data_IF_928825523811
#
_entry.id   IF_928825523811
#
_cell.length_a   1.000
_cell.length_b   1.000
_cell.length_c   1.000
_cell.angle_alpha   90.00
_cell.angle_beta   90.00
_cell.angle_gamma   90.00
#
_symmetry.space_group_name_H-M   'P 1'
#
loop_
_entity.id
_entity.type
_entity.pdbx_description
1 polymer ?
#
# COMPACT_ATOMS: atom_id res chain seq x y z
N UNK A 1 16.57 9.19 12.97
CA UNK A 1 17.57 8.14 12.34
C UNK A 1 15.91 7.40 12.17
N UNK A 2 16.24 6.04 11.96
CA UNK A 2 14.79 4.79 11.59
C UNK A 2 15.64 3.78 12.92
N UNK A 3 14.46 3.41 13.37
CA UNK A 3 14.49 2.19 14.52
C UNK A 3 12.81 0.97 13.97
N UNK A 4 13.99 -0.22 13.46
CA UNK A 4 12.88 -1.55 12.93
C UNK A 4 12.35 -2.23 13.95
N UNK A 5 11.20 -2.37 15.16
CA UNK A 5 10.68 -3.32 15.84
C UNK A 5 10.90 -4.83 15.08
N UNK A 6 12.08 -5.63 16.09
CA UNK A 6 12.52 -7.26 15.69
C UNK A 6 11.56 -7.99 16.03
N UNK A 7 10.31 -7.73 16.60
CA UNK A 7 9.31 -8.42 16.77
C UNK A 7 8.16 -8.45 15.90
N UNK A 8 7.82 -7.01 15.48
CA UNK A 8 6.61 -6.97 14.60
C UNK A 8 7.16 -6.02 12.85
N UNK A 9 7.94 -5.70 12.96
CA UNK A 9 8.56 -5.03 11.64
C UNK A 9 8.48 -3.39 11.64
N UNK A 10 7.25 -2.99 13.14
CA UNK A 10 6.85 -1.11 12.90
C UNK A 10 8.35 -0.68 12.92
N UNK A 11 8.50 0.50 11.97
CA UNK A 11 9.23 1.46 11.54
C UNK A 11 8.78 2.61 12.50
N UNK A 12 9.71 3.45 13.19
CA UNK A 12 9.96 4.14 14.41
C UNK A 12 10.94 5.62 13.68
N UNK A 13 10.32 6.59 13.50
CA UNK A 13 10.83 7.77 13.12
C UNK A 13 11.28 8.45 13.95
N UNK A 14 12.70 8.85 14.15
CA UNK A 14 13.18 9.42 15.21
C UNK A 14 14.59 9.23 15.74
N UNK A 15 15.31 9.91 16.94
CA UNK A 15 16.45 9.99 17.04
C UNK A 15 16.90 8.97 17.88
N UNK A 16 15.39 8.38 18.65
CA UNK A 16 16.04 6.95 19.28
C UNK A 16 14.25 6.38 19.04
N UNK A 17 14.68 4.96 19.96
CA UNK A 17 13.23 4.04 19.73
C UNK A 17 12.31 4.50 20.92
N UNK A 18 11.15 4.15 20.21
CA UNK A 18 10.53 4.51 21.83
C UNK A 18 10.58 3.18 22.71
N UNK A 19 10.16 3.07 24.51
CA UNK A 19 9.96 2.81 25.27
C UNK A 19 9.15 1.15 25.04
N UNK A 20 7.98 1.13 24.66
CA UNK A 20 7.08 0.14 23.98
C UNK A 20 6.85 0.43 22.55
N UNK A 21 6.76 -0.59 21.61
CA UNK A 21 6.48 -0.42 20.71
C UNK A 21 4.84 -0.57 20.63
N UNK A 22 4.55 0.67 19.79
CA UNK A 22 2.78 0.81 19.93
C UNK A 22 2.16 -0.01 19.11
N UNK A 23 2.85 -1.16 17.69
CA UNK A 23 2.29 -1.85 17.32
C UNK A 23 1.80 -3.28 18.58
N UNK A 24 2.71 -3.65 18.74
CA UNK A 24 3.15 -5.17 19.57
C UNK A 24 3.16 -4.96 21.21
N UNK A 25 3.98 -3.84 21.72
CA UNK A 25 4.03 -3.93 23.37
C UNK A 25 5.40 -4.55 23.59
N UNK A 26 6.27 -4.82 22.85
CA UNK A 26 7.88 -5.15 23.05
C UNK A 26 8.46 -3.95 23.44
N UNK A 27 9.56 -4.05 24.31
CA UNK A 27 10.18 -3.38 24.64
C UNK A 27 11.12 -2.12 23.82
N UNK A 28 12.33 -1.44 24.29
CA UNK A 28 12.77 -0.24 23.48
C UNK A 28 14.20 -1.31 22.63
N UNK A 29 14.82 -1.82 23.60
CA UNK A 29 15.84 -3.32 23.45
C UNK A 29 15.52 -4.04 22.01
N UNK A 30 14.05 -4.64 22.01
CA UNK A 30 14.06 -5.46 20.56
C UNK A 30 14.00 -4.67 19.53
N UNK A 31 14.42 -3.18 19.03
CA UNK A 31 14.53 -2.17 18.32
C UNK A 31 16.08 -2.12 17.75
N UNK A 32 15.41 -2.32 16.50
CA UNK A 32 17.15 -2.00 15.74
C UNK A 32 17.41 -1.39 15.04
N UNK A 33 18.16 -0.32 14.85
CA UNK A 33 18.56 1.18 14.44
C UNK A 33 18.90 0.39 12.59
N UNK A 34 18.23 1.36 12.08
CA UNK A 34 18.68 0.94 10.41
C UNK A 34 19.49 1.72 9.90
N UNK A 35 20.26 1.16 8.73
CA UNK A 35 21.23 1.93 8.19
C UNK A 35 20.60 3.04 7.58
N UNK A 36 21.42 3.97 6.86
CA UNK A 36 21.13 4.73 6.15
C UNK A 36 20.73 4.58 4.52
N UNK A 37 21.23 3.53 4.30
CA UNK A 37 20.84 2.67 2.70
C UNK A 37 19.40 2.05 2.64
N UNK A 38 19.34 1.60 4.22
CA UNK A 38 17.93 0.64 4.41
C UNK A 38 16.90 1.96 4.87
N UNK A 39 17.32 2.98 5.42
CA UNK A 39 16.15 4.06 5.41
C UNK A 39 15.65 5.00 4.51
N UNK A 40 16.73 5.27 3.60
CA UNK A 40 16.54 6.01 2.29
C UNK A 40 15.71 4.50 1.63
N UNK A 41 15.72 3.38 1.37
CA UNK A 41 14.99 2.54 0.72
C UNK A 41 13.11 2.82 1.43
N UNK A 42 13.25 2.86 2.79
CA UNK A 42 12.32 2.64 3.09
C UNK A 42 11.03 4.13 2.52
N UNK A 43 12.02 5.33 2.84
CA UNK A 43 11.53 6.68 2.76
C UNK A 43 10.57 6.80 0.66
N UNK A 44 11.75 5.84 0.48
CA UNK A 44 10.87 5.52 -1.07
C UNK A 44 10.15 5.17 -1.57
N UNK A 45 10.31 3.96 -0.63
CA UNK A 45 9.01 2.86 -0.52
C UNK A 45 7.44 3.15 -0.19
N UNK A 46 8.00 3.92 0.85
CA UNK A 46 6.27 4.74 1.70
C UNK A 46 6.05 5.82 0.34
N UNK A 47 6.82 6.85 -0.04
CA UNK A 47 6.13 7.38 -0.92
C UNK A 47 5.47 6.85 -2.47
N UNK A 48 6.04 5.42 -2.88
CA UNK A 48 5.57 4.98 -3.74
C UNK A 48 4.18 3.82 -3.42
N UNK A 49 4.49 3.42 -2.60
CA UNK A 49 3.38 2.86 -1.78
C UNK A 49 1.83 3.58 -1.74
N UNK A 50 2.35 4.35 -0.96
CA UNK A 50 1.06 5.83 -0.90
C UNK A 50 0.22 5.47 -2.19
N UNK A 51 1.11 6.21 -3.77
CA UNK A 51 1.12 6.28 -4.61
C UNK A 51 0.06 5.04 -4.82
N UNK A 52 0.31 3.41 -4.62
CA UNK A 52 -0.61 2.89 -5.49
C UNK A 52 -1.23 2.75 -4.14
N UNK A 53 -1.55 2.98 -3.17
CA UNK A 53 -3.01 2.85 -2.11
C UNK A 53 -3.65 3.88 -2.92
N UNK A 54 -3.19 4.76 -3.19
CA UNK A 54 -4.31 6.18 -3.75
C UNK A 54 -4.73 5.36 -5.51
N UNK A 55 -4.37 4.63 -5.93
CA UNK A 55 -4.44 4.18 -7.49
C UNK A 55 -5.18 3.16 -7.06
N UNK A 56 -4.75 2.27 -5.89
CA UNK A 56 -6.10 1.41 -5.77
C UNK A 56 -7.35 1.99 -5.26
N UNK A 57 -7.39 2.89 -4.47
CA UNK A 57 -8.82 3.33 -4.13
C UNK A 57 -9.29 4.68 -5.20
N UNK A 58 -8.39 4.92 -6.43
CA UNK A 58 -9.80 5.35 -7.70
C UNK A 58 -10.18 4.29 -8.14
N UNK A 59 -9.28 2.70 -8.27
CA UNK A 59 -10.06 1.84 -8.69
C UNK A 59 -11.22 0.99 -8.67
N UNK A 60 -11.28 1.34 -7.53
CA UNK A 60 -12.75 1.08 -6.55
C UNK A 60 -13.45 1.66 -6.86
N UNK A 61 -13.62 3.54 -7.05
CA UNK A 61 -14.48 3.87 -7.26
C UNK A 61 -14.77 3.87 -8.65
N UNK A 62 -14.04 3.33 -9.64
CA UNK A 62 -14.30 3.28 -11.20
C UNK A 62 -14.95 2.11 -11.65
N UNK A 63 -14.81 0.82 -10.01
CA UNK A 63 -16.05 -0.33 -10.08
C UNK A 63 -17.02 -0.07 -9.60
N UNK A 64 -17.04 1.63 -8.98
CA UNK A 64 -18.36 1.62 -8.18
C UNK A 64 -19.02 2.22 -9.59
N UNK A 65 -18.51 3.01 -9.72
CA UNK A 65 -19.25 3.92 -11.14
C UNK A 65 -19.83 3.19 -12.12
N UNK A 66 -18.89 2.01 -12.56
CA UNK A 66 -19.14 1.31 -13.73
C UNK A 66 -20.40 -0.33 -13.23
N UNK A 67 -20.33 -0.49 -12.13
CA UNK A 67 -21.99 -0.85 -11.44
C UNK A 67 -22.83 -0.28 -11.99
N UNK A 68 -23.08 0.90 -11.61
CA UNK A 68 -24.18 1.77 -11.41
C UNK A 68 -24.24 2.33 -13.43
N UNK A 69 -23.57 2.26 -14.15
CA UNK A 69 -23.94 1.72 -15.46
C UNK A 69 -24.13 1.01 -16.48
N UNK A 70 -23.64 -0.14 -15.64
CA UNK A 70 -23.80 -1.69 -15.51
C UNK A 70 -25.41 -1.92 -15.25
N UNK A 71 -26.30 -1.52 -14.15
CA UNK A 71 -27.38 -1.26 -13.86
C UNK A 71 -28.16 -0.93 -14.31
N UNK A 72 -27.73 0.53 -14.86
CA UNK A 72 -28.35 1.76 -15.75
C UNK A 72 -28.91 0.48 -17.26
N UNK A 73 -27.65 0.31 -17.74
CA UNK A 73 -28.45 -0.83 -18.85
C UNK A 73 -28.95 0.26 -20.20
N UNK A 74 -28.63 1.10 -20.23
CA UNK A 74 -29.20 2.32 -21.34
C UNK A 74 -28.72 1.54 -22.59
N UNK A 75 -27.81 0.73 -22.86
CA UNK A 75 -27.62 0.25 -24.85
C UNK A 75 -26.61 -0.81 -24.68
N UNK A 76 -26.40 -1.55 -25.50
CA UNK A 76 -25.22 -2.25 -25.76
C UNK A 76 -24.02 -1.67 -25.45
N UNK A 77 -23.69 -0.86 -26.41
CA UNK A 77 -22.41 -0.01 -26.57
C UNK A 77 -21.82 1.11 -25.09
N UNK A 78 -22.86 1.19 -23.85
CA UNK A 78 -22.96 1.76 -23.14
C UNK A 78 -22.18 0.94 -21.76
N UNK A 79 -22.71 -0.99 -22.35
CA UNK A 79 -22.77 -1.92 -21.28
C UNK A 79 -21.69 -2.51 -21.38
N UNK A 80 -21.17 -2.46 -23.21
CA UNK A 80 -19.61 -2.34 -23.68
C UNK A 80 -18.39 -1.63 -22.39
N UNK A 81 -18.69 -0.52 -22.73
CA UNK A 81 -17.74 0.18 -22.13
C UNK A 81 -17.51 0.20 -20.46
N UNK A 82 -18.82 0.23 -19.51
CA UNK A 82 -18.57 0.01 -18.63
C UNK A 82 -18.03 -1.58 -17.94
N UNK A 83 -18.65 -2.36 -18.55
CA UNK A 83 -17.85 -3.80 -18.18
C UNK A 83 -16.66 -3.69 -18.40
N UNK A 84 -15.86 -3.53 -19.59
CA UNK A 84 -14.55 -3.22 -19.50
C UNK A 84 -13.48 -2.33 -18.39
N UNK A 85 -14.75 -1.09 -18.36
CA UNK A 85 -14.04 -0.08 -17.18
C UNK A 85 -13.56 -1.10 -15.97
N UNK A 86 -15.09 -1.65 -15.33
CA UNK A 86 -14.73 -2.77 -14.38
C UNK A 86 -14.00 -3.63 -14.47
N UNK A 87 -13.89 -4.52 -15.32
CA UNK A 87 -12.61 -5.53 -15.83
C UNK A 87 -11.15 -4.39 -15.08
N UNK A 88 -10.86 -3.57 -16.46
CA UNK A 88 -9.64 -2.94 -16.39
C UNK A 88 -8.81 -2.57 -15.10
N UNK A 89 -10.26 -1.55 -14.17
CA UNK A 89 -9.81 -1.44 -12.82
C UNK A 89 -9.43 -2.25 -11.87
N UNK A 90 -10.03 -3.78 -12.47
CA UNK A 90 -9.63 -4.99 -10.98
C UNK A 90 -8.44 -5.52 -11.33
N UNK A 91 -8.19 -5.31 -12.53
CA UNK A 91 -6.75 -5.66 -12.65
C UNK A 91 -5.34 -4.32 -12.66
N UNK A 92 -5.85 -3.29 -13.02
CA UNK A 92 -4.90 -2.45 -12.22
C UNK A 92 -4.88 -2.30 -10.65
N UNK A 93 -6.05 -2.33 -10.02
CA UNK A 93 -5.87 -2.67 -8.50
C UNK A 93 -5.38 -3.77 -7.99
N UNK A 94 -5.16 -4.97 -8.73
CA UNK A 94 -4.19 -6.22 -8.41
C UNK A 94 -2.89 -5.89 -8.53
N UNK A 95 -2.65 -5.37 -9.71
CA UNK A 95 -0.93 -4.91 -9.91
C UNK A 95 -0.59 -3.72 -8.97
N UNK A 96 -1.11 -3.08 -8.68
CA UNK A 96 -0.46 -2.25 -7.71
C UNK A 96 -0.27 -2.94 -6.31
N UNK A 97 -1.32 -3.86 -5.79
CA UNK A 97 -1.21 -4.65 -4.80
C UNK A 97 0.24 -6.23 -5.13
N UNK A 98 0.36 -6.03 -6.27
CA UNK A 98 1.58 -7.27 -6.54
C UNK A 98 2.69 -6.81 -5.91
N UNK A 99 2.86 -5.55 -6.07
CA UNK A 99 3.98 -4.96 -6.52
C UNK A 99 4.42 -3.90 -4.81
N UNK A 100 3.57 -3.64 -4.10
CA UNK A 100 3.52 -3.59 -2.49
C UNK A 100 3.53 -5.05 -2.37
N UNK A 101 3.29 -6.25 -2.26
CA UNK A 101 3.76 -7.12 -1.71
C UNK A 101 5.30 -7.53 -2.34
N UNK A 102 5.87 -6.94 -3.69
CA UNK A 102 7.12 -6.77 -3.39
C UNK A 102 7.92 -6.30 -3.20
N UNK A 103 7.52 -5.11 -2.96
CA UNK A 103 7.78 -4.30 -1.43
C UNK A 103 8.47 -4.48 -0.23
N UNK A 104 7.51 -5.79 0.21
CA UNK A 104 7.30 -5.76 1.32
C UNK A 104 8.62 -6.70 1.11
N UNK A 105 8.26 -7.86 0.55
CA UNK A 105 9.24 -9.65 0.49
C UNK A 105 11.08 -8.90 0.30
N UNK A 106 11.13 -7.67 -0.10
CA UNK A 106 12.27 -6.74 -0.62
C UNK A 106 12.78 -6.67 0.65
N UNK A 107 12.03 -6.29 2.01
CA UNK A 107 12.33 -5.36 2.89
C UNK A 107 12.24 -4.24 2.69
N UNK A 108 11.50 -3.49 2.06
CA UNK A 108 11.82 -2.07 1.32
C UNK A 108 10.04 -1.57 1.84
N UNK A 109 9.85 -2.04 3.32
CA UNK A 109 8.60 -1.36 3.73
C UNK A 109 8.87 -0.67 4.76
N UNK A 110 7.75 0.05 5.39
CA UNK A 110 7.37 0.60 6.73
C UNK A 110 6.80 1.89 6.59
#
# INVERSE_FOLDING_TARGET
MKWRCGVCGYIHDGDQPPEKCPKCGAPREKFIQLTEEEAGLIERSRFSNDLHARLIALMQKVELLADEGIKDNLDPGCLTVFRAAKNQARILARMARAEIQTHISKGKWG
#
